data_IF_236176103506
#
_entry.id   IF_236176103506
#
_cell.length_a   1.000
_cell.length_b   1.000
_cell.length_c   1.000
_cell.angle_alpha   90.00
_cell.angle_beta   90.00
_cell.angle_gamma   90.00
#
_symmetry.space_group_name_H-M   'P 1'
#
loop_
_entity.id
_entity.type
_entity.pdbx_description
1 polymer ?
#
# COMPACT_ATOMS: atom_id res chain seq x y z
N UNK A 1 -3.48 -13.23 -16.99
CA UNK A 1 -2.20 -13.62 -16.48
C UNK A 1 -2.76 -14.65 -15.92
N UNK A 2 -1.85 -16.37 -15.18
CA UNK A 2 -1.80 -17.09 -14.36
C UNK A 2 -1.77 -16.11 -13.01
N UNK A 3 -1.61 -17.66 -11.96
CA UNK A 3 -1.33 -17.34 -10.34
C UNK A 3 -0.10 -17.43 -10.55
N UNK A 4 0.99 -16.29 -9.78
CA UNK A 4 2.31 -15.91 -9.78
C UNK A 4 2.80 -16.12 -7.99
N UNK A 5 3.15 -17.04 -7.63
CA UNK A 5 3.93 -17.50 -6.23
C UNK A 5 4.86 -16.79 -6.48
N UNK A 6 4.80 -15.05 -5.40
CA UNK A 6 6.14 -13.93 -5.42
C UNK A 6 7.00 -14.44 -4.38
N UNK A 7 6.11 -15.06 -2.96
CA UNK A 7 7.29 -15.61 -2.10
C UNK A 7 6.53 -16.26 -1.50
N UNK A 8 7.33 -17.60 -0.72
CA UNK A 8 7.04 -18.53 -0.07
C UNK A 8 6.87 -18.33 1.63
N UNK A 9 7.22 -17.22 1.74
CA UNK A 9 7.84 -17.06 3.51
C UNK A 9 9.42 -16.92 3.36
N UNK A 10 9.64 -17.00 2.29
CA UNK A 10 11.38 -16.48 2.25
C UNK A 10 11.90 -15.26 1.56
N UNK A 11 11.43 -14.42 1.25
CA UNK A 11 11.69 -13.49 0.34
C UNK A 11 11.28 -13.61 -0.83
N UNK A 12 11.42 -12.54 -1.73
CA UNK A 12 10.32 -12.64 -3.39
C UNK A 12 11.34 -13.92 -4.06
N UNK A 13 10.69 -14.41 -4.66
CA UNK A 13 11.02 -15.46 -5.68
C UNK A 13 11.20 -14.82 -7.11
N UNK A 14 10.24 -13.84 -7.16
CA UNK A 14 10.50 -12.98 -9.33
C UNK A 14 10.73 -12.12 -8.81
N UNK A 15 11.65 -11.10 -10.10
CA UNK A 15 11.28 -9.75 -10.08
C UNK A 15 9.96 -9.65 -10.30
N UNK A 16 10.13 -7.76 -9.66
CA UNK A 16 8.62 -6.96 -10.21
C UNK A 16 8.46 -6.68 -11.55
N UNK A 17 8.96 -7.02 -12.84
CA UNK A 17 8.30 -7.71 -13.98
C UNK A 17 7.48 -8.56 -14.28
N UNK A 18 7.98 -9.78 -13.63
CA UNK A 18 7.36 -10.89 -13.63
C UNK A 18 5.71 -10.59 -12.54
N UNK A 19 6.25 -10.59 -11.51
CA UNK A 19 5.45 -10.72 -9.93
C UNK A 19 4.86 -9.39 -10.13
N UNK A 20 4.90 -8.27 -10.26
CA UNK A 20 4.57 -6.89 -10.05
C UNK A 20 5.22 -6.09 -8.73
N UNK A 21 5.38 -4.63 -9.13
CA UNK A 21 5.92 -4.28 -7.95
C UNK A 21 5.49 -4.13 -6.46
N UNK A 22 4.48 -3.78 -6.29
CA UNK A 22 3.84 -4.11 -5.26
C UNK A 22 3.93 -5.26 -4.67
N UNK A 23 3.61 -6.49 -4.93
CA UNK A 23 3.34 -7.60 -4.82
C UNK A 23 4.92 -7.99 -3.94
N UNK A 24 6.10 -8.07 -5.02
CA UNK A 24 7.33 -8.23 -4.64
C UNK A 24 7.85 -7.16 -3.51
N UNK A 25 7.51 -5.90 -3.46
CA UNK A 25 8.05 -4.80 -2.48
C UNK A 25 7.15 -5.05 -1.27
N UNK A 26 5.87 -6.05 -0.95
CA UNK A 26 5.32 -6.76 -0.15
C UNK A 26 6.28 -8.15 0.39
N UNK A 27 6.49 -9.13 -0.40
CA UNK A 27 7.24 -9.82 -0.05
C UNK A 27 9.00 -9.55 0.51
N UNK A 28 9.54 -8.44 -0.20
CA UNK A 28 10.89 -8.04 0.76
C UNK A 28 10.27 -7.48 2.19
N UNK A 29 9.39 -6.68 2.34
CA UNK A 29 9.17 -6.21 3.49
C UNK A 29 8.56 -6.90 4.33
N UNK A 30 7.95 -8.34 4.35
CA UNK A 30 7.46 -9.26 4.92
C UNK A 30 8.38 -10.72 4.70
N UNK A 31 9.17 -11.00 4.57
CA UNK A 31 9.83 -11.96 3.87
C UNK A 31 9.71 -13.34 4.76
N UNK A 32 9.04 -13.55 5.83
CA UNK A 32 8.44 -14.43 6.30
C UNK A 32 6.41 -14.40 6.11
N UNK A 33 6.23 -14.11 4.72
CA UNK A 33 4.89 -14.25 4.68
C UNK A 33 4.80 -14.78 3.13
N UNK A 34 3.82 -15.67 2.94
CA UNK A 34 3.88 -16.07 1.74
C UNK A 34 3.22 -14.90 0.70
N UNK A 35 3.23 -14.68 -0.68
CA UNK A 35 2.84 -13.37 -1.15
C UNK A 35 2.57 -14.22 -2.48
N UNK A 36 1.41 -13.60 -3.08
CA UNK A 36 0.55 -14.60 -4.35
C UNK A 36 -0.42 -13.39 -5.24
N UNK A 37 0.41 -13.19 -6.61
CA UNK A 37 -0.14 -12.51 -7.33
C UNK A 37 -0.80 -12.99 -8.25
N UNK A 38 -2.16 -12.77 -8.21
CA UNK A 38 -3.36 -13.44 -9.32
C UNK A 38 -4.06 -12.87 -9.89
N UNK A 39 -4.42 -12.18 -11.09
CA UNK A 39 -5.64 -11.87 -11.61
C UNK A 39 -7.32 -12.41 -11.48
N UNK A 40 -7.41 -13.87 -11.18
CA UNK A 40 -8.49 -13.83 -10.71
C UNK A 40 -7.75 -14.51 -9.20
N UNK A 41 -8.82 -13.11 -8.24
CA UNK A 41 -8.65 -14.17 -6.57
C UNK A 41 -9.07 -14.85 -5.87
N UNK A 42 -10.02 -15.63 -6.54
CA UNK A 42 -9.99 -17.46 -6.44
C UNK A 42 -8.56 -18.36 -6.67
N UNK A 43 -8.49 -17.89 -7.40
CA UNK A 43 -7.21 -18.98 -8.10
C UNK A 43 -5.84 -18.83 -7.06
N UNK A 44 -6.20 -17.15 -6.86
CA UNK A 44 -4.47 -16.88 -6.00
C UNK A 44 -4.81 -17.73 -4.18
N UNK A 45 -6.05 -17.14 -3.87
CA UNK A 45 -6.30 -17.73 -2.48
C UNK A 45 -6.63 -19.26 -2.63
N UNK A 46 -6.47 -19.95 -3.37
CA UNK A 46 -6.82 -21.60 -3.51
C UNK A 46 -4.86 -21.68 -3.51
N UNK A 47 -3.84 -20.81 -4.45
CA UNK A 47 -2.57 -21.23 -4.26
C UNK A 47 -2.37 -20.79 -3.02
N UNK A 48 -2.56 -19.56 -2.59
CA UNK A 48 -2.18 -19.26 -0.67
C UNK A 48 -2.56 -20.37 0.05
N UNK A 49 -3.82 -21.43 0.01
CA UNK A 49 -4.18 -22.64 1.31
C UNK A 49 -3.14 -23.78 0.58
N UNK A 50 -2.90 -23.60 -0.71
CA UNK A 50 -1.61 -24.82 -1.05
C UNK A 50 -0.46 -24.64 -0.03
N UNK A 51 0.17 -23.05 -0.18
CA UNK A 51 1.06 -22.81 0.53
C UNK A 51 1.31 -22.62 2.05
N UNK A 52 0.04 -22.96 2.95
CA UNK A 52 -0.15 -23.87 4.07
C UNK A 52 -0.62 -22.59 4.84
N UNK A 53 -1.16 -21.59 4.01
CA UNK A 53 -2.23 -20.20 5.12
C UNK A 53 -3.25 -20.23 5.68
N UNK A 54 -2.85 -20.31 7.50
CA UNK A 54 -4.70 -19.99 8.19
C UNK A 54 -5.39 -18.71 7.59
N UNK A 55 -4.52 -17.82 7.09
CA UNK A 55 -5.54 -16.46 6.82
C UNK A 55 -4.75 -15.63 5.12
N UNK A 56 -5.82 -14.93 5.26
CA UNK A 56 -4.56 -14.77 3.31
C UNK A 56 -5.59 -12.98 3.68
N UNK A 57 -5.21 -11.95 3.36
CA UNK A 57 -4.91 -11.06 3.42
C UNK A 57 -5.19 -10.72 2.04
N UNK A 58 -6.44 -9.90 1.70
CA UNK A 58 -6.69 -9.20 0.39
C UNK A 58 -6.12 -8.00 0.18
N UNK A 59 -4.57 -7.38 -0.56
CA UNK A 59 -4.34 -6.55 -1.08
C UNK A 59 -5.68 -6.08 -2.23
N UNK A 60 -6.21 -4.48 -2.10
CA UNK A 60 -6.96 -4.41 -2.99
C UNK A 60 -8.33 -4.79 -3.30
N UNK A 61 -8.59 -5.63 -2.03
CA UNK A 61 -9.46 -6.87 -2.26
C UNK A 61 -11.31 -6.20 -2.21
N UNK A 62 -11.51 -4.70 -1.70
CA UNK A 62 -12.43 -4.23 -1.52
C UNK A 62 -13.88 -4.72 -2.69
N UNK A 63 -13.23 -4.44 -4.39
CA UNK A 63 -14.34 -4.51 -5.40
C UNK A 63 -14.26 -6.21 -5.48
N UNK A 64 -13.47 -7.25 -5.31
CA UNK A 64 -13.67 -8.39 -5.85
C UNK A 64 -14.44 -9.43 -5.51
N UNK A 65 -15.83 -9.10 -5.76
CA UNK A 65 -16.82 -9.33 -5.03
C UNK A 65 -17.50 -11.13 -5.20
N UNK A 66 -16.35 -11.88 -6.29
CA UNK A 66 -16.15 -13.24 -6.69
C UNK A 66 -15.64 -14.23 -5.39
N UNK A 67 -14.92 -13.80 -4.79
CA UNK A 67 -14.57 -14.21 -3.59
C UNK A 67 -14.89 -13.78 -2.15
N UNK A 68 -15.71 -14.59 -1.35
CA UNK A 68 -16.08 -14.26 -0.04
C UNK A 68 -14.99 -14.05 0.92
N UNK A 69 -14.89 -13.01 2.06
CA UNK A 69 -14.28 -12.69 2.93
C UNK A 69 -15.33 -12.56 4.33
N UNK A 70 -14.16 -13.27 5.38
CA UNK A 70 -15.13 -13.37 6.38
C UNK A 70 -15.06 -11.85 7.05
N UNK A 71 -13.72 -11.12 6.83
CA UNK A 71 -13.55 -9.60 7.11
C UNK A 71 -13.97 -8.74 6.23
N UNK A 72 -14.11 -7.79 6.03
CA UNK A 72 -14.14 -6.43 4.89
C UNK A 72 -13.79 -5.16 5.28
N UNK A 73 -12.57 -5.00 5.57
CA UNK A 73 -12.34 -3.67 5.57
C UNK A 73 -12.28 -2.70 4.56
N UNK A 74 -12.69 -1.39 4.87
CA UNK A 74 -12.70 -0.75 4.06
C UNK A 74 -11.86 0.94 4.73
N UNK A 75 -11.06 1.14 3.49
CA UNK A 75 -9.87 2.19 3.72
C UNK A 75 -10.49 3.45 2.66
N UNK A 76 -10.57 4.28 4.08
CA UNK A 76 -11.07 5.74 3.44
C UNK A 76 -9.70 7.09 3.64
N UNK A 77 -9.39 7.76 2.81
CA UNK A 77 -8.85 8.82 3.25
C UNK A 77 -9.75 9.72 4.16
N UNK A 78 -8.88 10.04 5.44
CA UNK A 78 -9.54 10.79 6.38
C UNK A 78 -10.39 12.09 5.95
N UNK A 79 -9.08 12.77 5.47
CA UNK A 79 -9.42 14.06 4.78
C UNK A 79 -10.64 14.67 3.72
N UNK A 80 -10.38 13.43 2.77
CA UNK A 80 -11.20 13.68 1.75
C UNK A 80 -11.39 11.99 1.26
N UNK A 81 -13.18 11.38 1.91
CA UNK A 81 -13.33 9.67 2.02
C UNK A 81 -14.29 9.29 0.54
N UNK A 82 -14.15 10.26 0.25
CA UNK A 82 -14.90 10.06 -1.44
C UNK A 82 -14.42 11.26 -2.46
N UNK A 83 -13.11 11.28 -2.33
CA UNK A 83 -12.84 11.93 -3.51
C UNK A 83 -13.42 12.43 -4.68
N UNK A 84 -14.23 13.17 -3.96
CA UNK A 84 -15.22 14.36 -4.89
C UNK A 84 -16.31 13.88 -5.10
N UNK A 85 -17.53 12.70 -4.46
CA UNK A 85 -18.28 12.01 -4.88
C UNK A 85 -18.80 11.59 -6.00
N UNK A 86 -17.86 11.55 -6.66
CA UNK A 86 -18.37 10.83 -8.42
C UNK A 86 -17.77 9.56 -8.67
N UNK A 87 -18.02 8.71 -9.36
CA UNK A 87 -17.68 7.71 -10.17
C UNK A 87 -17.05 8.26 -11.27
N UNK A 88 -15.85 7.38 -11.88
CA UNK A 88 -15.49 7.58 -13.72
C UNK A 88 -16.40 7.51 -14.48
N UNK A 89 -15.85 8.33 -15.66
CA UNK A 89 -14.82 9.41 -15.78
C UNK A 89 -15.06 10.79 -14.88
N UNK A 90 -16.02 10.97 -14.38
CA UNK A 90 -16.08 12.46 -13.54
C UNK A 90 -15.84 12.67 -12.08
N UNK A 91 -14.97 11.46 -11.49
CA UNK A 91 -14.50 11.23 -10.29
C UNK A 91 -14.18 9.78 -10.12
N UNK A 92 -13.09 9.90 -8.65
CA UNK A 92 -12.24 9.06 -8.00
C UNK A 92 -12.90 7.76 -7.41
N UNK A 93 -14.14 7.46 -7.16
CA UNK A 93 -14.51 6.94 -6.54
C UNK A 93 -14.77 5.39 -7.39
N UNK A 94 -14.20 4.54 -6.97
CA UNK A 94 -14.21 3.01 -7.35
C UNK A 94 -15.64 2.68 -7.93
N UNK A 95 -16.72 2.77 -6.63
CA UNK A 95 -17.91 2.12 -6.75
C UNK A 95 -19.00 3.30 -5.56
N UNK A 96 -20.26 3.09 -6.12
CA UNK A 96 -21.25 4.37 -5.61
C UNK A 96 -20.72 3.81 -4.25
N UNK A 97 -21.40 4.97 -3.40
CA UNK A 97 -21.85 4.79 -1.51
C UNK A 97 -22.09 3.84 -0.91
N UNK A 98 -23.85 3.31 -1.73
CA UNK A 98 -24.08 1.85 -1.61
C UNK A 98 -23.09 0.90 -1.05
N UNK A 99 -21.94 0.92 -1.45
CA UNK A 99 -20.86 -0.35 -1.37
C UNK A 99 -20.29 -0.27 0.04
N UNK A 100 -20.96 0.83 0.76
CA UNK A 100 -20.59 1.36 2.15
C UNK A 100 -21.11 0.36 2.73
N UNK A 101 -22.21 -0.52 2.50
CA UNK A 101 -23.04 -1.00 3.55
C UNK A 101 -22.26 -2.65 3.33
N UNK A 102 -21.00 -3.08 2.77
CA UNK A 102 -20.35 -4.74 2.87
C UNK A 102 -19.27 -3.83 3.51
N UNK A 103 -18.56 -2.88 4.28
CA UNK A 103 -17.85 -2.82 5.03
C UNK A 103 -18.19 -3.45 6.74
N UNK A 104 -17.50 -4.39 7.50
CA UNK A 104 -17.57 -4.45 8.59
C UNK A 104 -16.51 -3.95 9.42
N UNK A 105 -15.59 -3.35 8.70
CA UNK A 105 -15.13 -1.80 9.43
C UNK A 105 -14.75 -1.00 8.41
N UNK A 106 -14.52 0.29 9.10
CA UNK A 106 -14.13 1.58 8.25
C UNK A 106 -12.99 2.02 8.44
N UNK A 107 -11.39 2.24 8.01
CA UNK A 107 -10.43 2.31 8.83
C UNK A 107 -10.18 3.83 7.94
N UNK A 108 -10.22 5.19 8.40
CA UNK A 108 -9.84 6.69 8.31
C UNK A 108 -8.68 6.48 8.29
N UNK A 109 -7.77 6.06 6.77
CA UNK A 109 -6.08 6.49 6.67
C UNK A 109 -5.79 7.76 6.76
N UNK A 110 -4.58 8.18 6.73
CA UNK A 110 -4.01 9.65 6.87
C UNK A 110 -4.80 10.53 7.85
N UNK A 111 -4.90 10.00 9.60
CA UNK A 111 -5.77 10.37 9.66
C UNK A 111 -4.81 11.97 10.41
N UNK A 112 -3.44 11.72 10.31
CA UNK A 112 -2.57 12.78 10.96
C UNK A 112 -2.98 14.23 9.91
N UNK A 113 -3.46 14.48 9.12
CA UNK A 113 -3.62 14.85 7.62
C UNK A 113 -5.09 15.68 8.09
N UNK A 114 -6.23 15.07 8.84
CA UNK A 114 -7.55 15.83 9.00
C UNK A 114 -8.49 14.76 9.68
N UNK A 115 -9.41 14.65 9.88
CA UNK A 115 -10.38 14.10 9.95
C UNK A 115 -11.59 14.28 8.65
N UNK A 116 -12.43 13.08 9.39
CA UNK A 116 -13.68 12.68 8.49
C UNK A 116 -14.62 13.94 8.14
N UNK A 117 -15.01 14.76 7.62
CA UNK A 117 -16.01 15.60 7.62
C UNK A 117 -17.27 15.28 8.16
N UNK A 118 -18.40 16.24 8.40
CA UNK A 118 -19.37 15.86 8.87
C UNK A 118 -19.79 15.04 8.16
N UNK A 119 -20.16 15.23 6.70
CA UNK A 119 -21.38 15.21 5.60
C UNK A 119 -20.60 13.83 5.31
N UNK A 120 -19.19 13.60 5.55
CA UNK A 120 -18.62 11.67 5.09
C UNK A 120 -19.14 11.09 6.33
N UNK A 121 -19.27 11.07 7.57
CA UNK A 121 -19.82 11.02 8.84
C UNK A 121 -21.10 10.23 8.34
N UNK A 122 -22.36 11.79 8.09
CA UNK A 122 -23.64 11.77 7.86
C UNK A 122 -23.78 10.32 6.62
N UNK A 123 -22.80 10.35 5.51
CA UNK A 123 -23.28 9.69 4.58
C UNK A 123 -22.67 7.69 4.97
N UNK A 124 -21.67 7.85 5.84
CA UNK A 124 -21.20 6.37 6.51
C UNK A 124 -22.57 5.90 7.68
N UNK A 125 -22.83 7.01 8.10
CA UNK A 125 -24.07 6.27 9.07
C UNK A 125 -25.35 6.13 8.18
N UNK A 126 -25.61 6.92 7.13
CA UNK A 126 -26.82 6.46 6.09
C UNK A 126 -26.50 4.65 5.48
N UNK A 127 -25.15 4.89 5.07
CA UNK A 127 -25.34 3.63 4.36
C UNK A 127 -24.86 2.12 5.23
N UNK A 128 -23.97 2.62 6.35
CA UNK A 128 -23.65 1.93 7.07
C UNK A 128 -23.91 1.95 8.70
N UNK A 129 -24.90 2.50 9.01
CA UNK A 129 -25.34 2.75 10.52
C UNK A 129 -24.71 1.98 11.43
N UNK A 130 -23.66 2.63 12.47
CA UNK A 130 -23.14 2.25 13.29
C UNK A 130 -21.66 1.21 13.22
N UNK A 131 -21.31 0.77 11.72
CA UNK A 131 -20.02 0.51 11.77
C UNK A 131 -18.77 0.71 12.72
N UNK A 132 -18.24 -0.04 12.73
CA UNK A 132 -16.72 0.33 13.66
C UNK A 132 -16.04 1.28 12.58
N UNK A 133 -15.52 2.23 13.42
CA UNK A 133 -14.92 3.30 12.73
C UNK A 133 -13.09 3.12 13.68
N UNK A 134 -12.33 2.95 12.66
CA UNK A 134 -10.99 3.51 13.04
C UNK A 134 -10.47 4.22 12.58
N UNK A 135 -8.82 4.87 13.41
CA UNK A 135 -8.35 5.60 12.93
C UNK A 135 -6.77 5.46 12.01
N UNK A 136 -5.98 5.31 11.16
CA UNK A 136 -4.82 5.01 10.94
C UNK A 136 -4.26 6.45 10.56
N UNK A 137 -2.77 6.51 11.20
CA UNK A 137 -2.41 7.35 10.86
C UNK A 137 -0.73 6.94 10.12
N UNK A 138 -0.19 7.27 8.64
CA UNK A 138 1.02 7.07 8.08
C UNK A 138 2.48 7.72 8.41
N UNK A 139 3.41 7.26 8.88
CA UNK A 139 4.32 7.79 9.77
C UNK A 139 5.79 7.76 8.83
N UNK A 140 6.56 8.45 8.83
CA UNK A 140 8.06 8.14 8.43
C UNK A 140 8.79 6.88 9.76
N UNK A 141 8.79 5.61 9.41
CA UNK A 141 9.68 4.92 10.07
C UNK A 141 11.04 5.15 9.71
N UNK A 142 11.70 5.25 9.52
CA UNK A 142 12.93 5.76 8.73
C UNK A 142 13.63 5.42 7.64
N UNK A 143 14.34 5.05 7.39
CA UNK A 143 15.76 4.77 5.94
C UNK A 143 16.13 3.45 6.34
N UNK A 144 16.21 3.08 5.37
CA UNK A 144 16.80 1.09 4.98
C UNK A 144 17.59 1.31 3.81
N UNK A 145 19.05 0.71 3.91
CA UNK A 145 19.80 0.66 2.80
C UNK A 145 18.99 -1.01 1.91
N UNK A 146 19.59 -0.87 0.89
CA UNK A 146 19.32 -2.22 0.51
C UNK A 146 19.71 -3.93 0.64
N UNK A 147 20.18 -3.70 1.97
CA UNK A 147 19.63 -5.17 3.03
C UNK A 147 18.99 -5.13 3.85
N UNK A 148 18.31 -4.11 3.87
CA UNK A 148 17.22 -3.81 5.03
C UNK A 148 17.57 -3.06 6.45
N UNK A 149 19.15 -2.53 6.24
CA UNK A 149 19.87 -2.55 7.70
C UNK A 149 19.65 -0.94 7.79
N UNK A 150 19.50 -0.36 8.89
CA UNK A 150 18.28 1.08 9.37
C UNK A 150 19.94 2.31 8.89
N UNK A 151 19.61 2.97 8.40
CA UNK A 151 19.95 4.23 7.81
C UNK A 151 20.10 5.51 8.58
N UNK A 152 20.61 6.16 9.32
CA UNK A 152 20.75 7.54 9.75
C UNK A 152 20.42 8.60 9.17
N UNK A 153 19.60 9.35 9.35
CA UNK A 153 19.40 10.39 8.29
C UNK A 153 20.73 11.45 8.06
N UNK A 154 21.10 11.67 9.07
CA UNK A 154 22.46 12.79 9.28
C UNK A 154 23.58 11.97 8.13
N UNK A 155 23.74 10.61 8.13
CA UNK A 155 24.55 9.81 7.03
C UNK A 155 24.35 9.97 5.73
N UNK A 156 22.70 9.79 5.25
CA UNK A 156 22.19 10.30 4.25
C UNK A 156 22.33 11.98 3.62
N UNK A 157 21.81 13.26 4.57
CA UNK A 157 22.39 14.36 4.34
C UNK A 157 23.57 14.71 4.23
N UNK A 158 24.97 13.99 5.22
CA UNK A 158 25.53 14.24 4.67
C UNK A 158 27.23 13.43 3.28
N UNK A 159 25.87 12.43 3.26
CA UNK A 159 26.39 12.14 1.65
C UNK A 159 25.68 13.01 0.35
N UNK A 160 24.83 13.55 0.38
CA UNK A 160 24.04 14.15 -0.17
C UNK A 160 23.07 12.86 -1.05
N UNK A 161 22.35 13.29 -1.59
CA UNK A 161 21.47 12.31 -2.38
C UNK A 161 20.31 13.30 -3.46
N UNK A 162 20.14 12.16 -4.29
CA UNK A 162 18.78 12.61 -5.10
C UNK A 162 17.60 12.02 -4.85
N UNK A 163 16.41 12.29 -4.75
CA UNK A 163 15.12 11.57 -4.53
C UNK A 163 14.42 11.11 -5.80
N UNK A 164 14.07 9.95 -5.68
CA UNK A 164 13.89 9.69 -6.89
C UNK A 164 12.12 8.90 -6.31
N UNK A 165 11.06 9.25 -7.50
CA UNK A 165 9.65 8.17 -6.96
C UNK A 165 9.04 7.94 -8.40
N UNK A 166 8.50 7.37 -8.11
CA UNK A 166 7.19 6.66 -9.66
C UNK A 166 6.22 6.53 -8.66
N UNK A 167 4.93 6.95 -7.63
CA UNK A 167 4.21 7.02 -7.46
C UNK A 167 3.40 8.00 -7.90
N UNK A 168 1.60 7.80 -7.89
CA UNK A 168 0.91 8.91 -8.01
C UNK A 168 0.65 10.00 -7.39
N UNK A 169 1.13 10.60 -6.66
CA UNK A 169 1.33 11.66 -5.74
C UNK A 169 2.80 12.14 -5.19
N UNK A 170 3.54 12.63 -6.35
CA UNK A 170 5.11 12.49 -5.66
C UNK A 170 5.06 14.24 -4.91
N UNK A 171 4.43 14.85 -4.21
CA UNK A 171 3.95 15.98 -3.49
C UNK A 171 4.01 15.23 -2.32
N UNK A 172 3.24 14.21 -1.88
CA UNK A 172 3.57 13.59 -0.84
C UNK A 172 4.69 12.88 -0.45
N UNK A 173 5.56 11.84 -0.95
CA UNK A 173 6.59 11.64 -1.10
C UNK A 173 7.58 12.95 -0.38
N UNK A 174 7.58 14.15 -1.22
CA UNK A 174 8.16 15.25 -0.43
C UNK A 174 7.90 15.35 0.44
N UNK A 175 6.77 15.73 0.97
CA UNK A 175 6.33 16.00 2.16
C UNK A 175 7.18 14.77 2.98
N UNK A 176 6.77 13.56 3.10
CA UNK A 176 7.24 12.65 3.88
C UNK A 176 9.03 12.94 4.43
N UNK A 177 9.74 13.30 3.15
CA UNK A 177 11.10 13.84 3.38
C UNK A 177 10.90 14.92 4.33
N UNK A 178 10.44 15.93 4.39
CA UNK A 178 9.85 17.12 4.96
C UNK A 178 9.88 16.46 7.07
N UNK A 179 8.85 15.44 6.78
CA UNK A 179 8.65 15.13 8.08
C UNK A 179 9.99 13.96 8.62
N UNK A 180 10.98 13.88 8.00
CA UNK A 180 12.65 13.26 8.17
C UNK A 180 13.76 14.28 8.57
N UNK A 181 13.45 15.30 8.41
CA UNK A 181 14.23 16.54 7.86
C UNK A 181 15.44 16.34 7.30
N UNK A 182 14.55 15.45 6.03
CA UNK A 182 15.47 15.35 4.61
C UNK A 182 15.23 16.04 3.69
N UNK A 183 16.22 17.04 3.13
CA UNK A 183 16.09 17.88 1.66
C UNK A 183 17.14 16.85 0.53
N UNK A 184 16.14 16.73 -0.77
CA UNK A 184 16.79 16.67 -1.65
C UNK A 184 17.38 17.41 -2.81
N UNK A 185 18.57 17.25 -3.12
CA UNK A 185 19.59 18.30 -4.24
C UNK A 185 18.27 18.07 -5.67
N UNK A 186 17.84 17.25 -5.44
CA UNK A 186 16.68 17.03 -6.65
C UNK A 186 15.70 16.48 -6.35
N UNK A 187 14.64 16.22 -7.10
CA UNK A 187 13.42 15.44 -7.05
C UNK A 187 13.52 14.77 -8.22
N UNK A 188 13.30 13.44 -8.85
CA UNK A 188 13.20 12.76 -10.04
C UNK A 188 11.64 12.06 -10.28
N UNK A 189 10.75 12.94 -10.30
CA UNK A 189 9.29 12.22 -10.37
C UNK A 189 8.92 11.49 -11.36
N UNK A 190 8.84 10.25 -11.29
CA UNK A 190 8.17 9.66 -13.14
C UNK A 190 6.65 9.08 -12.64
N UNK A 191 6.31 8.49 -13.97
CA UNK A 191 4.54 8.03 -13.26
C UNK A 191 4.41 6.47 -12.67
N UNK A 192 3.19 6.88 -12.64
CA UNK A 192 2.83 5.33 -11.54
C UNK A 192 3.13 4.35 -11.88
N UNK A 193 3.70 3.09 -11.58
CA UNK A 193 4.32 2.23 -11.90
C UNK A 193 5.21 1.60 -12.93
N UNK A 194 5.90 3.12 -13.08
CA UNK A 194 7.12 3.54 -14.04
C UNK A 194 7.93 2.64 -14.00
N UNK A 195 8.47 1.61 -14.96
CA UNK A 195 9.27 1.20 -15.07
C UNK A 195 10.88 1.57 -15.56
N UNK A 196 11.75 1.92 -14.86
CA UNK A 196 12.59 2.22 -15.08
C UNK A 196 13.54 2.10 -16.18
N UNK A 197 13.85 2.84 -17.41
CA UNK A 197 14.77 2.64 -18.67
C UNK A 197 15.95 3.23 -18.09
N UNK A 198 16.95 2.47 -18.94
CA UNK A 198 18.60 3.13 -19.17
C UNK A 198 18.26 4.32 -19.00
N UNK A 199 17.39 5.01 -19.98
CA UNK A 199 17.74 6.50 -19.90
C UNK A 199 17.42 7.01 -18.75
N UNK A 200 16.31 6.52 -18.32
CA UNK A 200 16.00 7.21 -17.08
C UNK A 200 17.05 6.93 -15.82
N UNK A 201 18.16 5.42 -15.59
CA UNK A 201 18.63 5.48 -14.64
C UNK A 201 20.07 6.17 -15.19
N UNK A 202 20.11 6.53 -16.47
CA UNK A 202 20.91 7.22 -17.04
C UNK A 202 21.01 8.92 -16.48
N UNK A 203 19.47 9.01 -16.50
CA UNK A 203 18.90 10.76 -16.06
C UNK A 203 19.15 10.74 -14.47
N UNK A 204 19.01 9.71 -14.01
CA UNK A 204 19.61 9.83 -12.96
C UNK A 204 20.70 9.83 -11.80
N UNK A 205 21.89 9.31 -12.87
CA UNK A 205 23.32 9.50 -12.72
C UNK A 205 23.55 10.69 -12.99
N UNK A 206 23.20 11.87 -13.89
CA UNK A 206 23.48 12.71 -14.42
C UNK A 206 23.11 13.87 -13.03
N UNK A 207 21.92 13.41 -12.67
CA UNK A 207 21.48 14.41 -11.78
C UNK A 207 22.61 14.40 -10.54
N UNK A 208 22.42 13.32 -10.06
CA UNK A 208 23.23 12.85 -9.35
C UNK A 208 25.15 13.66 -8.76
N UNK A 209 25.27 12.74 -10.33
CA UNK A 209 26.71 13.61 -10.55
C UNK A 209 27.33 15.35 -10.35
N UNK A 210 25.76 15.95 -11.44
CA UNK A 210 25.64 17.33 -11.44
C UNK A 210 24.98 18.32 -9.82
N UNK A 211 24.75 17.35 -8.73
CA UNK A 211 24.31 17.77 -7.62
C UNK A 211 25.74 17.04 -6.66
N UNK A 212 26.46 16.30 -7.07
CA UNK A 212 27.67 15.72 -6.62
C UNK A 212 26.91 14.93 -5.42
N UNK A 213 25.53 14.36 -5.31
CA UNK A 213 24.87 13.31 -4.45
C UNK A 213 25.95 11.91 -4.84
N UNK A 214 26.00 11.54 -3.61
CA UNK A 214 26.20 10.05 -3.66
C UNK A 214 25.11 8.89 -4.01
N UNK A 215 24.30 9.29 -3.31
CA UNK A 215 23.37 8.50 -3.14
C UNK A 215 21.85 8.32 -3.75
N UNK A 216 21.03 7.53 -3.69
CA UNK A 216 19.33 7.56 -4.37
C UNK A 216 18.58 7.22 -3.29
N UNK A 217 17.12 8.36 -3.02
CA UNK A 217 16.04 7.77 -1.74
C UNK A 217 15.21 7.86 -2.51
N UNK A 218 14.92 6.48 -2.18
CA UNK A 218 13.23 6.45 -3.10
C UNK A 218 12.32 5.66 -2.07
N UNK A 219 11.45 5.10 -3.17
CA UNK A 219 10.02 4.55 -2.42
C UNK A 219 9.75 3.13 -1.86
N UNK A 220 9.21 2.29 -1.24
CA UNK A 220 10.00 0.71 -1.23
C UNK A 220 9.43 0.23 -2.16
N UNK A 221 8.27 0.93 -3.01
CA UNK A 221 7.73 0.22 -4.44
C UNK A 221 8.82 0.69 -5.60
N UNK A 222 9.60 1.76 -5.64
CA UNK A 222 10.68 2.23 -6.87
C UNK A 222 11.78 1.59 -7.00
N UNK A 223 11.89 1.51 -5.15
CA UNK A 223 13.63 0.75 -4.42
C UNK A 223 13.88 -0.80 -5.46
N UNK A 224 12.36 -1.82 -5.33
CA UNK A 224 12.33 -3.33 -6.16
C UNK A 224 12.78 -3.22 -7.44
N UNK A 225 12.43 -1.73 -8.08
CA UNK A 225 12.56 -1.64 -9.70
C UNK A 225 13.81 -1.06 -10.47
N UNK A 226 14.49 -0.49 -8.85
CA UNK A 226 16.40 0.05 -9.33
C UNK A 226 17.14 -0.85 -9.21
N UNK A 227 16.86 -1.55 -8.26
CA UNK A 227 18.06 -2.84 -7.67
C UNK A 227 18.40 -3.43 -8.65
N UNK A 228 20.05 -3.52 -8.33
CA UNK A 228 20.70 -4.21 -9.58
C UNK A 228 20.51 -3.06 -10.50
N UNK A 229 20.21 -2.37 -10.81
CA UNK A 229 20.13 -1.64 -12.14
C UNK A 229 20.90 -0.31 -11.92
N UNK A 230 21.53 0.55 -10.60
CA UNK A 230 22.05 1.72 -10.28
C UNK A 230 23.29 1.40 -10.00
N UNK A 231 24.68 1.81 -10.10
CA UNK A 231 25.97 2.08 -9.49
C UNK A 231 25.57 2.71 -7.73
N UNK A 232 25.06 3.64 -7.71
CA UNK A 232 24.85 4.32 -6.67
C UNK A 232 23.93 3.92 -5.46
N UNK A 233 24.35 3.30 -4.43
CA UNK A 233 23.39 2.97 -3.03
C UNK A 233 22.27 3.49 -3.13
N UNK A 234 21.46 2.78 -2.92
CA UNK A 234 19.53 3.27 -2.72
C UNK A 234 19.13 2.78 -0.99
N UNK A 235 18.72 4.00 -0.73
CA UNK A 235 18.08 4.13 0.03
C UNK A 235 16.62 4.30 0.35
N UNK A 236 16.18 3.70 1.28
CA UNK A 236 14.46 3.25 0.87
C UNK A 236 13.66 4.47 1.79
N UNK A 237 12.74 5.08 2.00
CA UNK A 237 11.90 5.26 2.86
C UNK A 237 10.69 4.67 3.45
N UNK A 238 10.88 4.30 4.94
CA UNK A 238 10.45 3.26 5.00
C UNK A 238 8.99 3.85 5.53
N UNK A 239 7.54 3.58 5.19
CA UNK A 239 6.36 4.23 5.78
C UNK A 239 5.73 3.57 6.87
N UNK A 240 5.34 3.44 7.93
CA UNK A 240 4.54 2.86 9.15
C UNK A 240 2.97 3.22 9.16
N UNK A 241 2.45 2.10 9.36
CA UNK A 241 1.25 2.32 9.41
C UNK A 241 0.70 2.05 11.15
N UNK A 242 0.34 3.11 12.02
CA UNK A 242 -0.39 3.21 13.01
C UNK A 242 -1.67 3.29 13.18
N UNK A 243 -1.93 2.53 13.92
CA UNK A 243 -4.12 2.40 14.00
C UNK A 243 -4.19 3.04 15.26
N UNK A 244 -4.87 3.92 15.69
CA UNK A 244 -5.13 4.72 16.78
C UNK A 244 -5.56 4.04 17.91
N UNK A 245 -6.53 3.38 17.70
CA UNK A 245 -7.53 2.37 18.76
C UNK A 245 -7.31 1.56 18.68
N UNK A 246 -6.90 0.83 20.07
CA UNK A 246 -6.42 0.00 20.67
C UNK A 246 -7.54 -1.65 20.46
N UNK A 247 -8.54 -1.60 20.06
CA UNK A 247 -9.25 -2.10 19.83
C UNK A 247 -9.39 -2.35 18.22
N UNK A 248 -9.20 -2.14 17.64
CA UNK A 248 -8.63 -2.23 16.73
C UNK A 248 -8.32 -4.15 15.99
N UNK A 249 -7.08 -4.71 16.75
CA UNK A 249 -6.44 -5.80 16.45
C UNK A 249 -7.35 -6.92 17.23
N UNK A 250 -7.82 -6.60 18.29
CA UNK A 250 -8.77 -7.20 18.98
C UNK A 250 -10.25 -7.79 18.26
N UNK A 251 -10.99 -6.44 17.60
CA UNK A 251 -11.76 -6.60 16.54
C UNK A 251 -11.53 -7.56 15.44
N UNK A 252 -10.76 -7.57 14.28
CA UNK A 252 -10.17 -8.27 13.68
C UNK A 252 -9.56 -9.71 14.01
N UNK A 253 -8.93 -10.12 15.20
CA UNK A 253 -8.98 -11.55 15.40
C UNK A 253 -10.51 -12.06 15.99
N UNK A 254 -10.88 -11.35 16.82
CA UNK A 254 -12.88 -11.50 16.55
C UNK A 254 -13.21 -12.39 16.01
N UNK A 255 -13.51 -11.70 14.86
CA UNK A 255 -13.93 -11.99 13.42
C UNK A 255 -13.26 -13.05 12.22
N UNK A 256 -11.81 -12.95 12.64
CA UNK A 256 -11.02 -14.19 11.79
C UNK A 256 -11.11 -15.44 12.60
N UNK A 257 -11.26 -15.45 14.40
CA UNK A 257 -11.35 -16.65 15.04
C UNK A 257 -12.65 -17.69 15.12
N UNK A 258 -13.67 -16.50 14.77
CA UNK A 258 -14.97 -17.30 14.95
C UNK A 258 -15.08 -18.35 14.14
N UNK A 259 -16.13 -19.64 14.42
CA UNK A 259 -16.40 -20.40 13.64
C UNK A 259 -16.96 -19.89 12.34
N UNK A 260 -16.65 -20.21 11.01
CA UNK A 260 -17.16 -19.87 9.86
C UNK A 260 -18.82 -20.10 9.94
N UNK A 261 -19.41 -18.64 10.48
CA UNK A 261 -20.50 -18.73 10.17
C UNK A 261 -21.49 -19.49 9.10
N UNK A 262 -22.33 -20.45 9.32
CA UNK A 262 -23.09 -21.25 7.56
C UNK A 262 -23.08 -20.06 6.87
N UNK A 263 -23.11 -20.01 5.38
CA UNK A 263 -22.91 -19.33 4.59
C UNK A 263 -24.68 -18.64 4.77
N UNK A 264 -24.60 -17.26 4.52
CA UNK A 264 -25.81 -16.61 4.02
C UNK A 264 -26.88 -16.87 3.17
N UNK A 265 -27.54 -17.81 3.56
CA UNK A 265 -28.29 -17.69 1.85
C UNK A 265 -28.60 -17.25 1.30
N UNK A 266 -28.58 -16.66 0.36
CA UNK A 266 -29.28 -15.86 -1.19
C UNK A 266 -30.58 -15.47 -0.63
N UNK A 267 -30.99 -14.41 -0.30
CA UNK A 267 -32.62 -13.99 0.23
C UNK A 267 -32.88 -13.70 -1.36
N UNK A 268 -34.14 -14.75 -1.22
CA UNK A 268 -34.93 -14.68 -2.52
C UNK A 268 -35.20 -13.11 -3.00
N UNK A 269 -34.67 -12.59 -4.24
CA UNK A 269 -35.77 -11.66 -4.58
C UNK A 269 -37.46 -11.62 -4.35
N UNK A 270 -37.90 -10.88 -3.65
CA UNK A 270 -39.25 -11.06 -3.87
C UNK A 270 -39.77 -9.97 -6.06
N UNK A 271 -40.34 -10.80 -6.59
CA UNK A 271 -40.75 -10.56 -7.89
C UNK A 271 -41.32 -9.22 -8.14
#
# INVERSE_FOLDING_TARGET
>A
KGVIVVSRGEGPLVGPDEGGDEPVAIAKRLPAVPVVAAERRVEGAQAAIELGTDVILLDDGYQHLALDRDVNLLLLDAADPFGGGRLPPSGRLREPLSALARADAVVFTRANRGDPSATARAALDRWNPGVPTFSARIRAAGLRDEQGAAVPSARLSARRFVAVCGIANPASFTATLAELDLSAEEVLAFRDHHRYTRRDLERIRRAADRTGSAWILTTEKDSVKLEGKTLLPVVTVRLDVEVAEPEFFPFLLSRISGEPERPRTASARPT
#
